data_IF_708405286616
#
_entry.id   IF_708405286616
#
_cell.length_a   1.000
_cell.length_b   1.000
_cell.length_c   1.000
_cell.angle_alpha   90.00
_cell.angle_beta   90.00
_cell.angle_gamma   90.00
#
_symmetry.space_group_name_H-M   'P 1'
#
loop_
_entity.id
_entity.type
_entity.pdbx_description
1 polymer ?
#
# COMPACT_ATOMS: atom_id res chain seq x y z
N UNK A 1 34.31 12.16 -0.01
CA UNK A 1 33.31 11.18 1.19
C UNK A 1 31.88 10.79 1.22
N UNK A 2 31.83 10.00 0.68
CA UNK A 2 30.77 9.05 0.77
C UNK A 2 30.45 8.60 2.51
N UNK A 3 29.83 10.30 2.87
CA UNK A 3 29.42 10.86 4.15
C UNK A 3 28.17 9.97 4.29
N UNK A 4 27.86 9.41 5.59
CA UNK A 4 26.52 8.12 6.17
C UNK A 4 25.81 9.83 6.22
N UNK A 5 24.25 9.33 4.73
CA UNK A 5 22.97 10.22 4.87
C UNK A 5 21.83 8.96 4.53
N UNK A 6 21.02 10.10 4.84
CA UNK A 6 19.59 9.14 4.56
C UNK A 6 19.39 8.71 3.70
N UNK A 7 19.45 8.81 3.05
CA UNK A 7 19.56 8.28 1.10
C UNK A 7 20.52 7.15 1.08
N UNK A 8 21.24 7.05 1.26
CA UNK A 8 22.44 6.06 1.40
C UNK A 8 22.11 4.77 2.42
N UNK A 9 21.16 5.08 3.35
CA UNK A 9 20.30 3.83 3.99
C UNK A 9 19.86 3.73 3.24
N UNK A 10 19.25 3.88 2.19
CA UNK A 10 17.70 3.35 1.18
C UNK A 10 16.51 4.40 1.30
N UNK A 11 16.67 5.33 1.93
CA UNK A 11 15.96 6.46 1.76
C UNK A 11 15.72 7.88 1.14
N UNK A 12 14.98 7.60 -0.04
CA UNK A 12 15.54 9.08 -0.60
C UNK A 12 14.21 9.98 -0.43
N UNK A 13 14.03 10.56 0.20
CA UNK A 13 13.04 11.55 0.60
C UNK A 13 12.32 12.93 -0.61
N UNK A 14 13.52 12.76 -1.88
CA UNK A 14 13.03 13.42 -2.73
C UNK A 14 11.86 12.40 -3.51
N UNK A 15 12.44 11.30 -3.98
CA UNK A 15 11.34 9.99 -4.91
C UNK A 15 10.51 9.91 -3.78
N UNK A 16 10.38 10.14 -2.42
CA UNK A 16 9.15 9.72 -1.54
C UNK A 16 8.09 10.96 -1.76
N UNK A 17 8.59 12.26 -1.63
CA UNK A 17 8.18 13.37 -1.89
C UNK A 17 7.25 13.54 -3.50
N UNK A 18 7.97 12.99 -4.39
CA UNK A 18 7.47 13.13 -6.13
C UNK A 18 6.21 11.69 -5.90
N UNK A 19 6.60 10.91 -5.15
CA UNK A 19 5.02 10.07 -5.27
C UNK A 19 4.34 10.08 -4.77
N UNK A 20 4.57 10.66 -3.33
CA UNK A 20 3.11 11.58 -2.54
C UNK A 20 2.35 12.72 -3.39
N UNK A 21 2.79 13.00 -4.05
CA UNK A 21 2.17 13.75 -4.88
C UNK A 21 1.03 13.13 -6.09
N UNK A 22 1.39 12.03 -6.50
CA UNK A 22 0.57 11.34 -7.14
C UNK A 22 -0.14 10.20 -6.58
N UNK A 23 0.29 9.72 -5.41
CA UNK A 23 -0.60 8.38 -4.61
C UNK A 23 -2.07 8.84 -4.09
N UNK A 24 -1.83 9.93 -3.62
CA UNK A 24 -3.16 9.83 -2.56
C UNK A 24 -4.51 10.00 -3.52
N UNK A 25 -4.20 10.77 -4.85
CA UNK A 25 -5.40 10.58 -6.00
C UNK A 25 -5.74 9.13 -6.13
N UNK A 26 -4.89 8.73 -6.37
CA UNK A 26 -5.13 6.97 -6.69
C UNK A 26 -5.73 5.97 -5.38
N UNK A 27 -4.93 6.47 -4.54
CA UNK A 27 -5.64 5.75 -3.27
C UNK A 27 -7.46 6.18 -2.94
N UNK A 28 -7.60 7.87 -3.15
CA UNK A 28 -8.92 7.94 -2.64
C UNK A 28 -10.32 7.44 -3.76
N UNK A 29 -9.78 7.25 -5.04
CA UNK A 29 -10.67 6.12 -5.89
C UNK A 29 -10.73 4.77 -5.19
N UNK A 30 -10.16 4.47 -4.30
CA UNK A 30 -10.25 2.80 -3.64
C UNK A 30 -11.58 3.26 -2.42
N UNK A 31 -11.67 4.44 -1.33
CA UNK A 31 -12.28 4.55 -0.44
C UNK A 31 -13.85 4.20 -0.55
N UNK A 32 -14.21 3.32 0.69
CA UNK A 32 -15.67 3.12 1.07
C UNK A 32 -15.71 4.17 2.22
N UNK A 33 -17.06 3.82 2.80
CA UNK A 33 -17.93 4.37 3.81
C UNK A 33 -17.13 4.22 5.19
N UNK A 34 -16.50 3.27 5.15
CA UNK A 34 -15.75 2.81 6.36
C UNK A 34 -14.25 3.14 6.19
N UNK A 35 -13.49 3.97 5.42
CA UNK A 35 -11.89 4.97 5.66
C UNK A 35 -12.20 6.13 5.90
N UNK A 36 -11.72 6.03 7.38
CA UNK A 36 -11.47 7.56 7.98
C UNK A 36 -10.30 8.01 7.93
N UNK A 37 -10.52 9.38 7.52
CA UNK A 37 -9.39 10.24 7.34
C UNK A 37 -8.62 10.88 8.89
N UNK A 38 -7.30 10.28 8.43
CA UNK A 38 -6.18 11.06 9.24
C UNK A 38 -5.23 11.64 8.51
N UNK A 39 -5.06 12.67 8.60
CA UNK A 39 -4.27 13.89 7.78
C UNK A 39 -2.89 13.44 8.59
N UNK A 40 -1.66 13.45 8.05
CA UNK A 40 -0.49 12.98 8.83
C UNK A 40 -0.53 12.17 9.99
N UNK A 41 -1.32 10.93 9.79
CA UNK A 41 -1.47 9.74 10.33
C UNK A 41 -0.80 9.13 9.89
N UNK A 42 0.39 8.52 10.82
CA UNK A 42 1.13 7.18 10.70
C UNK A 42 0.33 5.97 9.82
N UNK A 43 -0.55 5.32 10.39
CA UNK A 43 -1.52 4.29 9.76
C UNK A 43 -3.00 5.08 9.31
N UNK A 44 -2.91 4.07 8.25
CA UNK A 44 -5.08 4.26 7.79
C UNK A 44 -5.76 3.80 9.23
N UNK A 45 -6.89 4.73 8.95
CA UNK A 45 -8.11 4.46 10.13
C UNK A 45 -9.54 3.76 9.22
N UNK A 46 -10.16 2.78 10.19
CA UNK A 46 -11.42 2.13 8.89
C UNK A 46 -12.07 2.02 10.08
N UNK A 47 -13.25 2.44 10.30
CA UNK A 47 -14.42 1.89 10.99
C UNK A 47 -15.70 1.24 10.70
N UNK A 48 -15.19 -0.17 11.04
CA UNK A 48 -16.18 -1.59 10.61
C UNK A 48 -17.53 -1.11 10.74
N UNK A 49 -18.19 -0.63 11.69
CA UNK A 49 -19.63 0.09 12.06
C UNK A 49 -20.28 0.53 11.04
N UNK A 50 -19.59 1.35 10.07
CA UNK A 50 -19.78 2.30 8.89
C UNK A 50 -20.24 1.74 7.60
N UNK A 51 -19.98 -0.04 8.15
CA UNK A 51 -19.77 -0.40 6.51
C UNK A 51 -21.82 -0.92 6.91
N UNK A 52 -21.34 -1.53 8.04
CA UNK A 52 -22.53 -2.79 8.11
C UNK A 52 -22.69 -2.55 10.00
N UNK A 53 -23.83 -3.14 10.39
CA UNK A 53 -23.95 -3.63 11.85
C UNK A 53 -23.54 -5.43 11.96
N UNK A 54 -22.65 -5.97 12.80
CA UNK A 54 -22.02 -6.59 12.60
C UNK A 54 -22.49 -7.63 14.39
N UNK A 55 -23.30 -8.76 14.66
CA UNK A 55 -23.46 -9.16 15.67
C UNK A 55 -22.53 -9.31 16.69
N UNK A 56 -21.13 -10.47 15.97
CA UNK A 56 -20.12 -10.90 16.51
C UNK A 56 -18.95 -11.37 15.43
N UNK A 57 -18.47 -9.67 15.30
CA UNK A 57 -17.14 -10.11 14.26
C UNK A 57 -16.40 -10.81 14.25
N UNK A 58 -15.25 -11.20 13.21
CA UNK A 58 -13.64 -12.38 13.68
C UNK A 58 -13.32 -11.10 13.12
N UNK A 59 -11.87 -11.08 13.18
CA UNK A 59 -11.11 -10.84 11.94
C UNK A 59 -9.86 -11.21 11.62
N UNK A 60 -10.05 -11.12 9.93
CA UNK A 60 -9.07 -12.16 9.15
C UNK A 60 -7.63 -11.24 8.63
N UNK A 61 -6.87 -11.29 9.10
CA UNK A 61 -5.69 -10.52 8.57
C UNK A 61 -4.32 -11.87 8.22
N UNK A 62 -4.29 -11.10 7.07
CA UNK A 62 -2.96 -12.18 6.13
C UNK A 62 -1.46 -11.04 5.58
N UNK A 63 -0.75 -11.65 4.93
CA UNK A 63 0.35 -11.07 4.61
C UNK A 63 1.06 -11.98 3.60
N UNK A 64 0.97 -11.30 1.84
CA UNK A 64 1.34 -12.47 1.03
C UNK A 64 2.57 -11.43 0.19
N UNK A 65 3.48 -11.94 -0.51
CA UNK A 65 3.96 -11.15 -1.18
C UNK A 65 3.66 -11.88 -2.56
N UNK A 66 4.68 -11.05 -4.01
CA UNK A 66 4.00 -11.34 -5.00
C UNK A 66 5.09 -12.46 -5.47
N UNK A 67 6.07 -12.15 -4.81
CA UNK A 67 7.28 -13.54 -5.15
C UNK A 67 8.34 -13.24 -6.21
N UNK A 68 8.66 -14.12 -6.94
CA UNK A 68 9.75 -14.31 -8.01
C UNK A 68 9.28 -13.51 -9.15
N UNK A 69 8.13 -13.68 -9.41
CA UNK A 69 7.35 -12.80 -10.54
C UNK A 69 8.02 -11.40 -10.93
N UNK A 70 8.46 -10.77 -9.59
CA UNK A 70 8.70 -9.53 -9.47
C UNK A 70 10.02 -9.39 -10.62
N UNK A 71 10.67 -10.65 -10.50
CA UNK A 71 12.09 -10.63 -11.53
C UNK A 71 11.84 -10.42 -13.15
N UNK A 72 10.65 -11.15 -13.08
CA UNK A 72 9.55 -11.44 -14.50
C UNK A 72 9.50 -9.47 -15.27
N UNK A 73 8.43 -9.20 -14.37
CA UNK A 73 8.19 -7.77 -14.22
C UNK A 73 9.55 -7.07 -14.15
N UNK A 74 10.82 -6.83 -14.00
CA UNK A 74 12.15 -6.36 -13.88
C UNK A 74 12.49 -6.96 -14.81
N UNK A 75 12.50 -7.41 -15.68
CA UNK A 75 13.00 -8.28 -16.62
C UNK A 75 12.49 -7.41 -18.43
N UNK A 76 11.50 -7.26 -17.78
CA UNK A 76 10.49 -6.91 -19.19
C UNK A 76 10.27 -4.87 -18.74
N UNK A 77 10.90 -4.10 -17.52
CA UNK A 77 10.05 -2.95 -17.64
C UNK A 77 9.25 -2.76 -17.63
N UNK A 78 8.09 -3.58 -16.87
CA UNK A 78 7.02 -3.45 -16.75
C UNK A 78 5.76 -3.86 -15.24
N UNK A 79 5.81 -2.93 -14.69
CA UNK A 79 5.33 -3.32 -13.20
C UNK A 79 3.56 -2.22 -13.04
N UNK A 80 2.84 -2.50 -14.25
CA UNK A 80 1.47 -1.74 -14.15
C UNK A 80 0.65 -2.84 -13.51
N UNK A 81 0.90 -4.36 -13.93
CA UNK A 81 0.35 -5.60 -13.76
C UNK A 81 0.78 -5.85 -11.98
N UNK A 82 1.89 -5.69 -11.23
CA UNK A 82 2.37 -6.24 -10.21
C UNK A 82 1.73 -5.93 -8.98
N UNK A 83 1.45 -4.81 -8.68
CA UNK A 83 0.51 -4.22 -7.42
C UNK A 83 -0.92 -5.09 -7.32
N UNK A 84 -1.63 -5.05 -8.95
CA UNK A 84 -2.96 -5.95 -8.53
C UNK A 84 -2.46 -7.26 -8.29
N UNK A 85 -1.28 -8.22 -8.67
CA UNK A 85 -0.77 -9.71 -8.32
C UNK A 85 -0.92 -9.38 -6.79
N UNK A 86 -0.10 -8.61 -6.35
CA UNK A 86 0.28 -8.36 -4.64
C UNK A 86 -1.12 -8.41 -4.00
N UNK A 87 -2.14 -7.74 -4.54
CA UNK A 87 -3.63 -7.69 -3.69
C UNK A 87 -4.52 -8.85 -3.95
N UNK A 88 -4.18 -9.64 -5.01
CA UNK A 88 -4.89 -10.86 -5.23
C UNK A 88 -4.12 -11.90 -4.72
N UNK A 89 -3.19 -12.14 -4.57
CA UNK A 89 -2.49 -13.04 -3.36
C UNK A 89 -2.91 -13.19 -2.05
N UNK A 90 -3.03 -11.69 -1.29
CA UNK A 90 -3.73 -11.74 0.28
C UNK A 90 -5.40 -11.66 0.30
N UNK A 91 -6.11 -11.23 -0.94
CA UNK A 91 -7.65 -11.43 -0.60
C UNK A 91 -8.37 -12.35 -1.46
N UNK A 92 -7.70 -13.51 -1.80
CA UNK A 92 -7.90 -14.56 -2.40
C UNK A 92 -7.59 -15.62 -1.11
N UNK A 93 -6.68 -15.60 -0.27
CA UNK A 93 -6.68 -16.26 1.33
C UNK A 93 -7.79 -16.11 2.13
#
# INVERSE_FOLDING_TARGET
MTGLSYQSAGVDLELYEQSMQKLPELMKRTHTPGVMELSGGFAGLFRLAAERQWTDPVLVSGTDGVGTKLLVGTMLDRFDTIGIDLVAMCVND
#
